data_IF_700799666956
#
_entry.id   IF_700799666956
#
_cell.length_a   1.000
_cell.length_b   1.000
_cell.length_c   1.000
_cell.angle_alpha   90.00
_cell.angle_beta   90.00
_cell.angle_gamma   90.00
#
_symmetry.space_group_name_H-M   'P 1'
#
loop_
_entity.id
_entity.type
_entity.pdbx_description
1 polymer ?
#
# COMPACT_ATOMS: atom_id res chain seq x y z
N UNK A 1 8.43 21.24 22.21
CA UNK A 1 9.24 19.60 21.71
C UNK A 1 8.64 19.19 20.38
N UNK A 2 8.41 19.46 19.58
CA UNK A 2 8.47 19.08 18.06
C UNK A 2 8.97 18.12 17.08
N UNK A 3 8.61 16.68 17.58
CA UNK A 3 9.99 15.85 17.45
C UNK A 3 8.96 14.57 16.65
N UNK A 4 8.15 15.16 16.46
CA UNK A 4 6.99 14.31 15.15
C UNK A 4 6.96 14.35 14.40
N UNK A 5 7.52 15.53 13.80
CA UNK A 5 7.88 15.36 12.27
C UNK A 5 8.65 14.85 12.00
N UNK A 6 8.75 14.30 11.04
CA UNK A 6 10.39 14.05 10.18
C UNK A 6 10.29 15.38 9.29
N UNK A 7 10.43 16.90 9.49
CA UNK A 7 10.27 17.53 8.11
C UNK A 7 12.18 17.21 7.51
N UNK A 8 12.46 16.47 7.23
CA UNK A 8 13.44 15.92 6.04
C UNK A 8 12.74 16.43 4.50
N UNK A 9 12.55 17.66 4.07
CA UNK A 9 12.38 18.30 2.61
C UNK A 9 13.43 18.45 2.08
N UNK A 10 14.31 17.80 1.05
CA UNK A 10 15.13 18.16 0.10
C UNK A 10 16.29 17.84 1.18
N UNK A 11 17.08 17.22 2.25
CA UNK A 11 17.53 16.90 2.66
C UNK A 11 18.63 16.02 1.74
N UNK A 12 20.07 15.91 1.36
CA UNK A 12 20.57 14.96 1.26
C UNK A 12 20.67 13.97 2.26
N UNK A 13 20.22 12.77 2.04
CA UNK A 13 20.31 11.95 2.91
C UNK A 13 21.84 11.80 3.71
N UNK A 14 22.80 11.54 2.86
CA UNK A 14 24.10 11.31 3.35
C UNK A 14 24.61 12.48 3.99
N UNK A 15 23.98 13.69 3.15
CA UNK A 15 24.97 15.21 3.68
C UNK A 15 24.31 15.27 5.33
N UNK A 16 22.76 15.02 5.52
CA UNK A 16 22.36 15.11 7.21
C UNK A 16 23.12 14.03 7.87
N UNK A 17 23.49 12.82 7.27
CA UNK A 17 23.67 11.97 8.34
C UNK A 17 25.07 12.09 7.92
N UNK A 18 26.20 12.76 7.27
CA UNK A 18 27.11 13.19 7.53
C UNK A 18 27.53 14.34 8.55
N UNK A 19 26.69 15.25 8.71
CA UNK A 19 26.68 16.56 9.41
C UNK A 19 26.43 16.39 10.91
N UNK A 20 25.68 15.46 11.09
CA UNK A 20 25.78 15.07 12.45
C UNK A 20 24.47 13.48 12.59
N UNK A 21 25.95 12.59 12.87
CA UNK A 21 25.82 11.28 12.93
C UNK A 21 24.75 11.34 14.32
N UNK A 22 25.15 11.98 15.39
CA UNK A 22 24.10 11.25 16.60
C UNK A 22 22.63 11.90 16.48
N UNK A 23 22.51 13.39 15.88
CA UNK A 23 20.90 13.13 15.40
C UNK A 23 20.03 12.55 14.63
N UNK A 24 20.96 11.90 13.49
CA UNK A 24 20.59 11.07 12.67
C UNK A 24 20.16 9.75 13.24
N UNK A 25 21.07 9.74 14.00
CA UNK A 25 21.00 7.90 14.60
C UNK A 25 19.40 8.03 15.85
N UNK A 26 19.33 9.30 16.59
CA UNK A 26 18.51 9.68 17.60
C UNK A 26 17.05 9.23 16.80
N UNK A 27 16.96 10.00 14.80
CA UNK A 27 15.73 10.23 14.31
C UNK A 27 15.51 9.02 13.81
N UNK A 28 16.56 8.10 13.08
CA UNK A 28 15.93 6.75 12.84
C UNK A 28 15.40 5.77 13.54
N UNK A 29 15.74 6.12 15.30
CA UNK A 29 15.75 4.89 16.62
C UNK A 29 14.10 5.64 16.76
N UNK A 30 13.86 7.19 16.92
CA UNK A 30 12.57 7.63 17.08
C UNK A 30 11.58 6.55 16.04
N UNK A 31 12.14 6.40 14.67
CA UNK A 31 11.44 6.16 13.58
C UNK A 31 11.09 4.90 13.38
N UNK A 32 12.15 4.27 13.81
CA UNK A 32 11.93 2.57 14.44
C UNK A 32 10.86 2.36 15.34
N UNK A 33 11.22 3.37 16.71
CA UNK A 33 10.28 2.98 17.45
C UNK A 33 8.55 3.17 16.72
N UNK A 34 8.45 4.58 16.76
CA UNK A 34 6.61 4.83 16.25
C UNK A 34 6.81 3.13 15.30
N UNK A 35 7.49 3.04 14.40
CA UNK A 35 7.01 2.19 12.78
C UNK A 35 6.54 0.97 14.12
N UNK A 36 7.22 0.55 15.06
CA UNK A 36 7.08 -0.66 16.01
C UNK A 36 5.67 -0.66 16.55
N UNK A 37 5.20 0.62 16.63
CA UNK A 37 3.83 0.86 18.13
C UNK A 37 3.27 0.58 17.51
N UNK A 38 2.04 0.12 18.03
CA UNK A 38 0.58 0.68 17.17
C UNK A 38 0.35 1.58 17.22
N UNK A 39 -0.47 1.84 15.46
CA UNK A 39 -0.39 3.00 15.12
C UNK A 39 -1.23 2.91 14.07
N UNK A 40 -2.09 3.34 13.39
CA UNK A 40 -3.32 3.25 11.58
C UNK A 40 -1.80 3.55 10.99
N UNK A 41 -1.89 2.51 9.91
CA UNK A 41 -1.04 2.42 9.16
C UNK A 41 -0.91 3.43 7.38
N UNK A 42 0.09 3.50 7.01
CA UNK A 42 0.01 4.55 5.98
C UNK A 42 0.61 3.61 4.77
N UNK A 43 0.01 3.23 3.72
CA UNK A 43 0.16 2.47 2.30
C UNK A 43 0.18 3.09 1.40
N UNK A 44 1.14 3.02 0.88
CA UNK A 44 1.20 3.65 -0.81
C UNK A 44 0.96 2.99 -2.13
N UNK A 45 0.54 3.04 -2.79
CA UNK A 45 0.81 2.65 -4.29
C UNK A 45 1.53 3.24 -5.07
N UNK A 46 3.09 2.90 -4.80
CA UNK A 46 3.55 4.42 -5.68
C UNK A 46 4.07 3.65 -7.24
N UNK A 47 3.70 4.46 -8.03
CA UNK A 47 4.00 4.45 -9.80
C UNK A 47 5.25 4.99 -9.80
N UNK A 48 6.52 3.89 -9.22
CA UNK A 48 7.57 4.26 -9.66
C UNK A 48 8.06 4.37 -11.13
N UNK A 49 8.77 5.38 -10.82
CA UNK A 49 9.81 5.87 -12.44
C UNK A 49 10.32 5.36 -13.27
N UNK A 50 10.13 4.93 -15.02
CA UNK A 50 11.38 4.66 -15.40
C UNK A 50 12.46 5.63 -15.77
N UNK A 51 13.10 5.00 -16.66
CA UNK A 51 14.71 5.75 -16.67
C UNK A 51 14.59 7.06 -16.63
N UNK A 52 13.76 7.88 -17.15
CA UNK A 52 13.31 9.71 -17.18
C UNK A 52 12.27 9.69 -15.93
N UNK A 53 12.89 10.61 -14.96
CA UNK A 53 11.90 11.14 -13.96
C UNK A 53 11.24 12.63 -14.37
N UNK A 54 9.98 12.87 -13.99
CA UNK A 54 9.30 13.64 -14.51
C UNK A 54 9.65 15.18 -13.66
N UNK A 55 10.14 14.43 -12.19
CA UNK A 55 10.28 15.53 -11.25
C UNK A 55 10.87 14.62 -10.21
N UNK A 56 11.15 15.17 -8.69
CA UNK A 56 11.39 14.48 -7.59
C UNK A 56 10.31 13.64 -6.88
N UNK A 57 8.93 14.07 -7.21
CA UNK A 57 8.21 13.13 -6.87
C UNK A 57 7.86 11.90 -7.32
N UNK A 58 8.84 11.67 -8.58
CA UNK A 58 9.28 10.10 -9.47
C UNK A 58 10.26 9.36 -8.85
N UNK A 59 10.70 10.05 -7.52
CA UNK A 59 11.73 9.06 -6.93
C UNK A 59 10.81 8.98 -5.39
N UNK A 60 11.37 7.33 -5.23
CA UNK A 60 11.01 6.53 -3.71
C UNK A 60 11.71 7.90 -2.57
N UNK A 61 13.27 8.02 -3.10
CA UNK A 61 13.58 8.74 -1.68
C UNK A 61 12.49 10.05 -1.57
N UNK A 62 12.07 10.88 -2.45
CA UNK A 62 10.74 11.82 -2.03
C UNK A 62 9.99 11.59 -1.16
N UNK A 63 9.74 10.39 -1.11
CA UNK A 63 8.36 10.10 -0.31
C UNK A 63 8.59 10.49 1.40
N UNK A 64 7.57 10.34 1.87
CA UNK A 64 7.46 10.76 3.24
C UNK A 64 8.12 9.69 4.78
N UNK A 65 9.30 10.07 5.32
CA UNK A 65 9.46 8.65 6.39
C UNK A 65 8.63 7.65 6.87
N UNK A 66 7.41 8.90 6.90
CA UNK A 66 6.66 8.24 8.15
C UNK A 66 5.41 6.87 7.62
N UNK A 67 5.96 6.85 6.18
CA UNK A 67 4.59 5.88 5.60
C UNK A 67 5.53 4.52 5.85
N UNK A 68 4.68 3.57 6.10
CA UNK A 68 5.06 2.08 6.74
C UNK A 68 5.36 1.70 5.43
N UNK A 69 4.20 1.06 4.59
CA UNK A 69 4.15 0.11 3.23
C UNK A 69 4.56 0.73 1.83
N UNK A 70 5.60 0.97 1.11
CA UNK A 70 5.30 1.38 -0.21
C UNK A 70 4.96 -0.18 -0.43
N UNK A 71 4.35 0.03 -2.21
CA UNK A 71 4.22 -0.92 -3.40
C UNK A 71 4.66 -0.44 -4.67
N UNK A 72 5.51 -1.48 -4.99
CA UNK A 72 6.27 -0.58 -6.17
C UNK A 72 5.07 -1.40 -7.77
N UNK A 73 4.32 0.21 -8.05
CA UNK A 73 3.08 -0.27 -9.12
C UNK A 73 4.22 -0.64 -10.28
N UNK A 74 5.04 -0.18 -10.90
CA UNK A 74 5.70 -0.76 -11.76
C UNK A 74 6.93 -1.33 -11.90
N UNK A 75 6.63 -2.42 -11.02
CA UNK A 75 7.55 -3.78 -10.30
C UNK A 75 8.09 -4.26 -11.50
N UNK A 76 7.94 -4.00 -13.23
CA UNK A 76 8.44 -4.80 -14.33
C UNK A 76 9.34 -3.74 -14.70
N UNK A 77 9.31 -2.32 -13.79
CA UNK A 77 10.11 -1.30 -14.92
C UNK A 77 11.04 -0.90 -13.40
N UNK A 78 12.00 -1.42 -12.80
CA UNK A 78 12.62 -1.10 -12.02
C UNK A 78 14.10 -0.08 -12.52
N UNK A 79 13.93 0.95 -12.03
CA UNK A 79 15.03 2.16 -12.78
C UNK A 79 16.50 1.97 -12.11
N UNK A 80 17.48 2.13 -12.41
CA UNK A 80 18.90 2.28 -11.47
C UNK A 80 18.31 3.42 -10.08
N UNK A 81 17.64 4.39 -10.09
CA UNK A 81 17.41 5.10 -9.14
C UNK A 81 16.81 4.34 -8.31
N UNK A 82 15.24 3.65 -8.61
CA UNK A 82 14.82 2.58 -7.47
C UNK A 82 15.31 1.62 -6.73
N UNK A 83 16.79 0.79 -7.38
CA UNK A 83 17.33 0.23 -6.73
C UNK A 83 18.26 0.81 -5.85
N UNK A 84 18.28 2.00 -6.25
CA UNK A 84 19.67 3.03 -5.21
C UNK A 84 18.44 3.40 -3.90
N UNK A 85 17.13 3.37 -3.94
CA UNK A 85 16.52 3.97 -3.31
C UNK A 85 15.84 2.88 -1.90
N UNK A 86 15.62 2.09 -2.69
CA UNK A 86 14.96 0.80 -1.84
C UNK A 86 15.67 0.66 -0.73
N UNK A 87 17.03 0.18 -0.37
CA UNK A 87 17.35 -0.08 0.61
C UNK A 87 17.55 1.46 1.60
N UNK A 88 17.66 2.40 1.23
CA UNK A 88 17.31 4.22 2.05
C UNK A 88 16.03 3.99 2.58
N UNK A 89 14.76 3.38 1.96
CA UNK A 89 13.32 3.29 2.30
C UNK A 89 13.37 2.27 3.56
N UNK A 90 14.29 0.90 3.32
CA UNK A 90 13.82 0.32 4.18
C UNK A 90 15.07 0.37 5.55
N UNK A 91 16.14 1.04 5.37
CA UNK A 91 16.67 1.65 6.67
C UNK A 91 16.01 2.70 7.27
N UNK A 92 14.64 3.61 6.55
CA UNK A 92 13.59 4.01 7.39
C UNK A 92 12.27 3.02 8.26
N UNK A 93 12.74 1.57 8.13
CA UNK A 93 11.60 0.90 8.34
C UNK A 93 10.52 1.29 7.44
N UNK A 94 10.56 1.44 6.05
CA UNK A 94 9.32 1.54 5.43
C UNK A 94 9.69 -0.14 4.63
N UNK A 95 8.31 -0.61 4.62
CA UNK A 95 8.47 -2.27 4.11
C UNK A 95 8.24 -1.80 2.37
N UNK A 96 8.61 -2.42 1.84
CA UNK A 96 8.55 -2.23 -0.03
C UNK A 96 8.62 -3.58 -0.29
N UNK A 97 6.88 -3.71 -0.66
CA UNK A 97 6.66 -4.62 -1.81
C UNK A 97 6.83 -4.63 -3.35
N UNK A 98 6.75 -5.85 -3.71
CA UNK A 98 6.22 -6.09 -5.36
C UNK A 98 5.36 -6.57 -5.56
N UNK A 99 5.13 -5.68 -6.48
CA UNK A 99 3.41 -5.63 -7.43
C UNK A 99 3.48 -6.99 -7.96
N UNK A 100 2.07 -7.79 -8.24
CA UNK A 100 1.91 -8.78 -8.85
C UNK A 100 0.43 -8.67 -9.56
N UNK A 101 0.68 -7.62 -10.56
CA UNK A 101 -0.62 -7.29 -10.99
C UNK A 101 -1.77 -8.48 -11.56
N UNK A 102 -1.98 -9.12 -11.26
CA UNK A 102 -2.63 -9.93 -11.78
C UNK A 102 -3.72 -9.50 -12.26
N UNK A 103 -4.72 -8.79 -11.77
CA UNK A 103 -5.87 -8.16 -12.73
C UNK A 103 -5.62 -7.36 -14.05
N UNK A 104 -4.36 -6.50 -14.30
CA UNK A 104 -3.80 -6.38 -15.59
C UNK A 104 -3.43 -7.55 -16.25
N UNK A 105 -3.35 -8.54 -15.92
CA UNK A 105 -3.00 -9.44 -16.89
C UNK A 105 -3.81 -10.92 -16.76
N UNK A 106 -5.13 -10.99 -16.46
CA UNK A 106 -5.76 -12.18 -16.52
C UNK A 106 -6.77 -12.29 -17.53
N UNK A 107 -6.24 -11.45 -18.32
CA UNK A 107 -6.88 -12.05 -20.19
C UNK A 107 -5.89 -12.80 -20.52
N UNK A 108 -4.48 -12.39 -20.10
CA UNK A 108 -3.89 -13.96 -21.33
C UNK A 108 -3.36 -14.56 -20.06
N UNK A 109 -3.67 -14.71 -18.79
CA UNK A 109 -3.23 -15.94 -17.82
C UNK A 109 -4.86 -17.03 -17.85
N UNK A 110 -4.95 -17.41 -19.32
CA UNK A 110 -6.33 -18.13 -18.94
C UNK A 110 -6.46 -19.58 -18.23
N UNK A 111 -5.04 -19.78 -18.39
CA UNK A 111 -4.76 -21.77 -17.82
C UNK A 111 -4.09 -21.65 -16.53
N UNK A 112 -4.11 -22.89 -15.89
CA UNK A 112 -3.45 -22.66 -14.33
C UNK A 112 -2.07 -22.53 -14.63
N UNK A 113 -1.86 -23.71 -15.59
CA UNK A 113 -0.04 -23.65 -16.17
C UNK A 113 0.63 -21.89 -16.79
N UNK A 114 -0.26 -21.53 -17.74
CA UNK A 114 0.64 -20.23 -17.88
C UNK A 114 0.35 -19.22 -16.46
N UNK A 115 -0.30 -19.09 -15.61
CA UNK A 115 -0.53 -18.60 -13.97
C UNK A 115 0.73 -19.09 -13.37
N UNK A 116 0.76 -20.08 -13.40
CA UNK A 116 1.95 -20.83 -12.29
C UNK A 116 3.21 -20.33 -13.05
N UNK A 117 3.42 -20.71 -13.90
CA UNK A 117 4.56 -19.69 -14.88
C UNK A 117 5.29 -18.37 -14.97
N UNK A 118 3.70 -17.71 -15.19
CA UNK A 118 3.83 -16.42 -14.79
C UNK A 118 4.21 -15.54 -13.34
N UNK A 119 3.92 -16.42 -12.21
CA UNK A 119 4.29 -16.10 -10.79
C UNK A 119 5.19 -17.16 -10.71
N UNK A 120 6.23 -17.97 -10.98
CA UNK A 120 7.09 -18.23 -11.09
C UNK A 120 8.69 -17.15 -11.36
N UNK A 121 8.13 -16.70 -12.53
CA UNK A 121 9.42 -15.71 -12.95
C UNK A 121 9.00 -13.95 -12.40
N UNK A 122 7.69 -14.14 -11.65
CA UNK A 122 7.67 -12.65 -10.99
C UNK A 122 8.53 -13.18 -9.82
N UNK A 123 8.38 -14.23 -9.36
CA UNK A 123 8.93 -13.95 -7.77
C UNK A 123 10.57 -14.22 -7.86
N UNK A 124 10.79 -15.16 -9.31
CA UNK A 124 12.14 -14.93 -9.75
C UNK A 124 13.13 -13.11 -10.08
N UNK A 125 12.01 -12.96 -10.36
CA UNK A 125 12.52 -11.53 -10.56
C UNK A 125 12.52 -10.38 -9.36
N UNK A 126 11.60 -10.47 -8.41
CA UNK A 126 11.83 -9.84 -7.29
C UNK A 126 12.53 -10.24 -6.17
N UNK A 127 13.06 -11.49 -6.16
CA UNK A 127 14.09 -11.72 -5.37
C UNK A 127 15.45 -11.42 -5.73
N UNK A 128 15.59 -10.55 -6.61
CA UNK A 128 17.11 -10.27 -7.09
C UNK A 128 16.89 -8.44 -6.10
N UNK A 129 16.01 -7.86 -5.46
CA UNK A 129 15.56 -6.70 -5.15
C UNK A 129 15.78 -6.49 -3.55
N UNK A 130 15.56 -7.95 -2.97
CA UNK A 130 15.88 -7.98 -1.73
C UNK A 130 14.85 -7.27 -0.83
N UNK A 131 13.28 -7.14 -1.08
CA UNK A 131 12.75 -6.69 -1.03
C UNK A 131 11.64 -7.67 0.04
N UNK A 132 10.83 -6.34 0.86
CA UNK A 132 10.17 -6.85 2.17
C UNK A 132 8.58 -7.77 2.17
N UNK A 133 8.21 -8.31 1.02
CA UNK A 133 6.77 -9.27 0.60
C UNK A 133 6.52 -8.88 -1.05
N UNK A 134 5.36 -9.25 -1.17
CA UNK A 134 4.68 -8.88 -2.15
C UNK A 134 2.88 -8.34 -1.87
N UNK A 135 2.60 -7.34 -2.91
CA UNK A 135 0.99 -6.76 -2.97
C UNK A 135 0.92 -7.59 -4.44
N UNK A 136 -0.58 -7.94 -4.00
CA UNK A 136 -1.30 -8.71 -5.56
C UNK A 136 -2.88 -7.90 -5.60
N UNK A 137 -3.02 -7.66 -6.93
CA UNK A 137 -4.01 -7.23 -7.50
C UNK A 137 -5.41 -8.62 -7.11
N UNK A 138 -6.58 -8.30 -6.80
CA UNK A 138 -7.23 -9.61 -7.04
C UNK A 138 -9.03 -8.95 -6.73
N UNK A 139 -10.04 -9.16 -8.20
CA UNK A 139 -11.37 -8.54 -7.62
C UNK A 139 -12.28 -9.91 -7.95
N UNK A 140 -13.30 -10.24 -7.58
CA UNK A 140 -14.09 -10.96 -7.63
C UNK A 140 -15.00 -11.22 -9.18
N UNK A 141 -15.13 -12.84 -9.02
CA UNK A 141 -15.71 -12.64 -10.17
C UNK A 141 -17.41 -12.94 -10.01
N UNK A 142 -18.31 -12.19 -10.38
CA UNK A 142 -19.54 -12.04 -9.89
C UNK A 142 -20.27 -13.10 -10.72
N UNK A 143 -19.81 -12.68 -12.18
CA UNK A 143 -20.76 -13.80 -13.37
C UNK A 143 -20.43 -14.39 -13.96
N UNK A 144 -20.49 -15.67 -13.64
CA UNK A 144 -20.12 -16.82 -15.09
C UNK A 144 -20.71 -18.08 -14.46
N UNK A 145 -20.35 -19.25 -15.60
CA UNK A 145 -21.00 -20.57 -15.25
C UNK A 145 -20.20 -21.26 -13.97
N UNK A 146 -20.79 -22.05 -13.51
CA UNK A 146 -20.18 -22.79 -12.47
C UNK A 146 -18.29 -23.28 -12.51
N UNK A 147 -18.43 -23.78 -14.22
CA UNK A 147 -16.97 -23.94 -13.99
C UNK A 147 -16.12 -22.88 -14.28
N UNK A 148 -16.33 -21.83 -14.94
CA UNK A 148 -15.62 -20.63 -14.66
C UNK A 148 -15.70 -19.83 -13.36
N UNK A 149 -16.64 -19.78 -12.58
CA UNK A 149 -16.48 -19.38 -11.15
C UNK A 149 -14.94 -20.89 -10.36
N UNK A 150 -15.40 -21.81 -10.30
CA UNK A 150 -14.40 -22.88 -10.20
C UNK A 150 -12.78 -22.82 -10.20
N UNK A 151 -12.60 -22.16 -11.81
CA UNK A 151 -11.58 -21.91 -12.63
C UNK A 151 -10.71 -20.93 -11.84
N UNK A 152 -11.63 -19.64 -11.39
CA UNK A 152 -11.25 -18.16 -11.07
C UNK A 152 -10.99 -18.16 -9.93
N UNK A 153 -11.86 -19.20 -8.91
CA UNK A 153 -11.33 -19.69 -7.23
C UNK A 153 -9.91 -20.61 -7.26
N UNK A 154 -9.87 -21.67 -8.58
CA UNK A 154 -8.12 -22.31 -8.59
C UNK A 154 -7.48 -21.58 -8.50
N UNK A 155 -7.09 -20.17 -9.49
CA UNK A 155 -6.38 -19.31 -9.70
C UNK A 155 -5.69 -18.55 -8.90
N UNK A 156 -7.07 -17.97 -8.05
CA UNK A 156 -6.79 -17.02 -6.90
C UNK A 156 -5.87 -18.13 -5.40
N UNK A 157 -6.93 -19.16 -5.69
CA UNK A 157 -5.54 -20.09 -4.43
C UNK A 157 -4.29 -20.61 -4.88
N UNK A 158 -3.51 -20.68 -5.91
CA UNK A 158 -3.03 -21.04 -6.42
C UNK A 158 -1.96 -19.23 -5.94
N UNK A 159 -2.10 -18.18 -6.84
CA UNK A 159 -1.64 -16.89 -6.42
C UNK A 159 -0.98 -17.01 -4.79
N UNK A 160 -2.15 -17.20 -3.62
CA UNK A 160 -1.96 -17.00 -2.41
C UNK A 160 -1.48 -17.90 -1.88
N UNK A 161 -1.17 -19.26 -2.51
CA UNK A 161 -0.39 -20.21 -2.02
C UNK A 161 1.33 -20.41 -2.79
N UNK A 162 1.29 -19.63 -3.54
CA UNK A 162 2.74 -19.74 -4.22
C UNK A 162 2.82 -18.07 -3.37
N UNK A 163 2.89 -16.79 -3.50
CA UNK A 163 3.31 -15.83 -2.91
C UNK A 163 3.21 -15.61 -1.01
N UNK A 164 2.40 -16.64 -0.64
CA UNK A 164 2.57 -16.79 1.13
C UNK A 164 4.27 -17.39 0.84
N UNK A 165 4.07 -18.82 0.44
CA UNK A 165 5.69 -19.89 0.39
C UNK A 165 6.47 -18.47 0.20
N UNK A 166 6.29 -17.83 -0.41
CA UNK A 166 7.80 -17.13 -1.18
C UNK A 166 8.03 -15.94 -0.36
N UNK A 167 6.83 -15.37 0.55
CA UNK A 167 7.47 -14.58 1.90
C UNK A 167 7.96 -15.02 2.73
N UNK A 168 7.45 -16.34 3.52
CA UNK A 168 7.59 -17.06 4.80
C UNK A 168 7.28 -15.81 5.62
N UNK A 169 7.68 -16.40 7.04
CA UNK A 169 6.74 -15.77 8.18
C UNK A 169 7.23 -13.76 8.54
N UNK A 170 8.40 -13.69 8.05
CA UNK A 170 9.16 -12.50 8.28
C UNK A 170 8.95 -11.36 7.24
N UNK A 171 8.08 -11.89 6.00
CA UNK A 171 7.83 -10.66 5.15
C UNK A 171 6.20 -10.41 4.99
N UNK A 172 5.66 -9.34 4.24
CA UNK A 172 4.14 -9.14 3.82
C UNK A 172 3.73 -9.60 2.52
N UNK A 173 2.17 -10.24 2.92
CA UNK A 173 1.43 -10.66 1.85
C UNK A 173 0.50 -9.67 1.80
N UNK A 174 0.10 -8.69 0.69
CA UNK A 174 -1.10 -7.73 1.08
C UNK A 174 -1.76 -7.79 -0.44
N UNK A 175 -3.25 -7.89 -0.62
CA UNK A 175 -4.13 -7.93 -1.43
C UNK A 175 -4.49 -6.45 -1.25
N UNK A 176 -4.37 -5.96 -2.77
CA UNK A 176 -5.12 -4.86 -3.00
C UNK A 176 -6.03 -5.25 -4.13
N UNK A 177 -7.46 -4.99 -3.62
CA UNK A 177 -8.91 -5.36 -4.29
C UNK A 177 -9.76 -5.80 -3.11
N UNK A 178 -10.64 -6.48 -3.46
CA UNK A 178 -11.71 -7.42 -2.15
C UNK A 178 -11.57 -8.30 -1.90
N UNK A 179 -11.42 -8.52 -0.65
CA UNK A 179 -10.88 -10.00 0.30
C UNK A 179 -12.17 -10.90 -0.35
N UNK A 180 -13.17 -10.99 -1.28
CA UNK A 180 -14.29 -11.94 -1.98
C UNK A 180 -13.60 -12.42 -3.08
N UNK A 181 -12.24 -11.92 -3.33
CA UNK A 181 -11.08 -12.61 -4.24
C UNK A 181 -11.01 -14.01 -4.31
N UNK A 182 -10.46 -13.84 -2.38
CA UNK A 182 -9.40 -15.09 -2.20
C UNK A 182 -10.61 -16.22 -1.28
N UNK A 183 -9.99 -16.96 -1.09
CA UNK A 183 -10.98 -18.23 -0.62
C UNK A 183 -10.63 -17.50 0.88
N UNK A 184 -11.55 -17.79 1.98
CA UNK A 184 -11.49 -17.38 3.41
C UNK A 184 -10.98 -18.19 3.89
N UNK A 185 -10.22 -19.51 3.35
CA UNK A 185 -9.43 -20.61 4.00
C UNK A 185 -8.13 -19.78 4.07
N UNK A 186 -7.96 -18.77 3.19
CA UNK A 186 -6.71 -18.15 2.80
C UNK A 186 -6.41 -17.05 4.00
N UNK A 187 -7.84 -16.36 4.13
CA UNK A 187 -7.24 -14.83 4.71
C UNK A 187 -6.26 -14.75 6.08
N UNK A 188 -5.71 -16.14 6.23
CA UNK A 188 -4.62 -15.64 7.53
C UNK A 188 -3.56 -15.96 6.95
N UNK A 189 -3.49 -15.79 5.68
CA UNK A 189 -2.02 -15.67 5.17
C UNK A 189 -1.97 -14.75 4.23
N UNK A 190 -2.97 -13.46 4.43
CA UNK A 190 -2.72 -12.45 4.17
C UNK A 190 -2.23 -11.53 5.59
N UNK A 191 -1.71 -10.45 5.84
CA UNK A 191 -1.21 -9.84 6.32
C UNK A 191 -2.32 -8.45 6.11
N UNK A 192 -2.47 -8.10 5.33
CA UNK A 192 -3.46 -6.69 5.29
C UNK A 192 -4.51 -6.77 3.94
N UNK A 193 -5.18 -6.67 3.47
CA UNK A 193 -5.92 -6.28 2.67
C UNK A 193 -6.17 -4.71 1.89
N UNK A 194 -5.80 -4.06 1.46
CA UNK A 194 -6.02 -2.89 1.06
C UNK A 194 -7.14 -2.82 -0.07
N UNK A 195 -8.86 -2.21 0.68
CA UNK A 195 -9.85 -2.82 -0.17
C UNK A 195 -10.13 -1.42 -1.26
N UNK A 196 -10.43 -1.69 -2.16
CA UNK A 196 -10.97 -1.14 -3.63
C UNK A 196 -11.37 0.20 -4.00
N UNK A 197 -11.39 1.10 -2.67
CA UNK A 197 -12.83 1.96 -2.03
C UNK A 197 -12.24 2.99 -2.67
N UNK A 198 -11.11 2.94 -2.97
CA UNK A 198 -10.35 4.67 -4.30
C UNK A 198 -11.42 4.68 -4.84
N UNK A 199 -12.07 3.90 -5.92
CA UNK A 199 -13.10 3.93 -6.85
C UNK A 199 -14.38 4.76 -6.46
N UNK A 200 -14.88 4.62 -4.97
CA UNK A 200 -16.08 5.06 -4.50
C UNK A 200 -16.07 6.68 -4.70
N UNK A 201 -17.13 7.53 -4.82
CA UNK A 201 -17.66 8.61 -5.39
C UNK A 201 -18.39 9.13 -3.96
N UNK A 202 -18.96 8.49 -3.01
CA UNK A 202 -20.11 8.79 -1.84
C UNK A 202 -19.36 7.84 -0.85
N UNK A 203 -19.24 8.73 0.82
CA UNK A 203 -19.47 7.52 1.61
C UNK A 203 -20.31 7.07 2.00
N UNK A 204 -21.56 7.19 1.65
CA UNK A 204 -22.93 6.14 1.44
C UNK A 204 -22.63 4.56 0.67
N UNK A 205 -21.50 4.75 -0.60
CA UNK A 205 -21.56 3.13 -1.05
C UNK A 205 -19.91 2.89 -0.07
N UNK A 206 -19.58 3.72 0.27
CA UNK A 206 -18.29 3.06 0.95
C UNK A 206 -18.49 2.73 2.75
N UNK A 207 -19.39 3.03 3.05
CA UNK A 207 -20.13 2.82 4.30
C UNK A 207 -20.84 0.99 4.18
N UNK A 208 -21.52 0.90 2.72
CA UNK A 208 -22.16 -0.04 2.23
C UNK A 208 -21.07 -1.38 1.86
N UNK A 209 -19.88 -1.01 1.20
CA UNK A 209 -19.16 -1.83 0.85
C UNK A 209 -18.33 -2.49 2.28
N UNK A 210 -17.59 -1.19 3.23
CA UNK A 210 -17.01 -2.04 4.54
C UNK A 210 -18.34 -2.43 5.15
N UNK A 211 -19.60 -2.37 5.89
CA UNK A 211 -20.32 -3.24 6.54
C UNK A 211 -20.52 -4.60 5.88
N UNK A 212 -20.47 -4.39 4.67
CA UNK A 212 -20.74 -5.73 4.16
C UNK A 212 -19.35 -6.96 4.22
N UNK A 213 -17.80 -6.21 4.00
CA UNK A 213 -16.92 -6.93 3.96
C UNK A 213 -17.44 -7.35 5.38
N UNK A 214 -17.13 -6.50 6.61
CA UNK A 214 -17.05 -6.72 8.10
C UNK A 214 -18.31 -7.45 8.15
N UNK A 215 -19.30 -8.09 7.73
CA UNK A 215 -20.14 -8.90 7.90
C UNK A 215 -19.45 -10.58 8.10
N UNK A 216 -18.40 -10.78 7.56
CA UNK A 216 -17.54 -11.75 7.38
C UNK A 216 -17.26 -11.74 8.59
N UNK A 217 -17.43 -12.47 9.47
CA UNK A 217 -16.81 -13.04 11.26
C UNK A 217 -15.01 -13.05 11.19
N UNK A 218 -14.92 -13.54 9.54
CA UNK A 218 -13.32 -14.39 9.35
C UNK A 218 -12.25 -13.72 8.99
N UNK A 219 -13.03 -12.11 9.16
CA UNK A 219 -12.16 -11.06 8.65
C UNK A 219 -11.80 -10.10 9.73
N UNK A 220 -10.17 -9.99 10.27
CA UNK A 220 -10.25 -8.90 11.25
C UNK A 220 -9.99 -7.65 10.71
N UNK A 221 -11.02 -6.53 11.42
CA UNK A 221 -10.59 -4.93 11.14
C UNK A 221 -9.54 -4.65 11.16
N UNK A 222 -8.47 -4.88 11.92
CA UNK A 222 -6.73 -4.63 12.16
C UNK A 222 -6.00 -5.15 10.51
N UNK A 223 -7.01 -5.92 9.80
CA UNK A 223 -5.98 -6.12 8.34
C UNK A 223 -6.44 -4.90 7.53
N UNK A 224 -7.69 -4.73 7.37
CA UNK A 224 -8.40 -3.92 6.07
C UNK A 224 -7.97 -2.09 6.77
N UNK A 225 -7.25 -2.13 5.40
CA UNK A 225 -6.76 -0.88 4.59
C UNK A 225 -8.11 -0.17 4.30
N UNK A 226 -8.63 1.38 3.92
CA UNK A 226 -8.88 1.80 2.92
C UNK A 226 -7.77 2.23 1.89
N UNK A 227 -8.71 2.30 0.87
CA UNK A 227 -7.63 3.37 -0.33
C UNK A 227 -8.55 4.27 -0.82
N UNK A 228 -7.19 5.41 -1.30
CA UNK A 228 -7.84 6.23 -1.64
C UNK A 228 -7.07 6.98 -3.03
N UNK A 229 -7.89 7.84 -3.72
CA UNK A 229 -7.00 8.02 -5.08
C UNK A 229 -6.43 9.98 -4.39
N UNK A 230 -5.31 9.92 -4.78
CA UNK A 230 -4.68 11.47 -4.27
C UNK A 230 -5.14 12.22 -5.31
N UNK A 231 -5.51 13.20 -4.90
CA UNK A 231 -6.49 15.22 -5.63
C UNK A 231 -7.46 14.37 -6.30
N UNK A 232 -8.68 13.42 -5.59
CA UNK A 232 -9.68 13.06 -5.64
C UNK A 232 -11.08 13.57 -4.61
N UNK A 233 -11.73 13.64 -5.00
CA UNK A 233 -13.03 14.24 -4.14
C UNK A 233 -13.95 13.26 -3.97
N UNK A 234 -14.38 13.23 -2.68
CA UNK A 234 -15.83 12.08 -2.04
C UNK A 234 -16.56 13.10 -1.69
N UNK A 235 -18.52 12.50 -1.98
CA UNK A 235 -19.32 13.14 -1.51
C UNK A 235 -19.71 12.57 0.12
N UNK A 236 -19.89 13.39 1.09
CA UNK A 236 -20.02 13.31 2.15
C UNK A 236 -21.34 13.10 2.33
N UNK A 237 -22.36 12.84 3.91
CA UNK A 237 -23.46 12.53 4.00
C UNK A 237 -24.14 13.80 3.63
N UNK A 238 -23.90 14.80 3.69
CA UNK A 238 -24.67 16.20 3.42
C UNK A 238 -24.30 16.45 2.04
N UNK A 239 -23.73 15.55 1.13
CA UNK A 239 -23.78 15.94 -0.14
C UNK A 239 -22.74 17.05 -0.96
N UNK A 240 -21.92 17.40 -0.19
CA UNK A 240 -20.71 18.18 0.03
C UNK A 240 -19.69 17.41 -0.80
N UNK A 241 -18.86 17.80 -1.85
CA UNK A 241 -17.57 17.25 -1.75
C UNK A 241 -16.40 17.23 -0.97
N UNK A 242 -15.90 16.44 -0.59
CA UNK A 242 -14.45 16.76 0.20
C UNK A 242 -13.48 16.53 -0.49
N UNK A 243 -12.15 16.95 0.26
CA UNK A 243 -10.57 16.71 -0.89
C UNK A 243 -10.85 14.57 0.22
N UNK A 244 -10.66 13.69 -0.92
CA UNK A 244 -10.73 12.25 -0.61
C UNK A 244 -9.82 12.08 0.68
N UNK A 245 -9.01 11.97 0.65
CA UNK A 245 -7.48 11.98 1.18
C UNK A 245 -8.12 12.10 3.12
N UNK A 246 -8.35 13.43 3.35
CA UNK A 246 -8.51 13.59 4.64
C UNK A 246 -9.57 13.30 5.05
N UNK A 247 -10.67 13.02 4.31
CA UNK A 247 -12.07 12.51 4.80
C UNK A 247 -11.92 11.14 4.84
N UNK A 248 -11.10 10.02 4.54
CA UNK A 248 -10.76 8.77 4.47
C UNK A 248 -9.94 8.50 5.84
N UNK A 249 -9.36 9.32 5.95
CA UNK A 249 -8.95 9.68 7.73
C UNK A 249 -9.73 9.15 8.43
N UNK A 250 -10.80 10.25 8.82
CA UNK A 250 -11.41 9.68 9.67
C UNK A 250 -12.62 8.61 9.37
N UNK A 251 -13.06 8.32 8.15
CA UNK A 251 -13.68 6.92 8.24
C UNK A 251 -12.92 5.75 8.25
N UNK A 252 -11.55 5.36 8.23
CA UNK A 252 -10.52 4.56 8.79
C UNK A 252 -11.40 4.12 10.08
N UNK A 253 -11.23 5.37 10.98
CA UNK A 253 -11.36 5.27 12.62
C UNK A 253 -12.82 5.00 12.62
N UNK A 254 -13.96 5.70 12.36
CA UNK A 254 -15.63 5.77 12.22
C UNK A 254 -15.84 4.29 11.85
N UNK A 255 -15.59 3.66 10.67
CA UNK A 255 -16.06 2.80 9.94
C UNK A 255 -15.07 1.61 10.72
N UNK A 256 -13.88 1.60 11.79
CA UNK A 256 -13.53 0.27 11.97
C UNK A 256 -13.69 0.46 13.84
N UNK A 257 -12.20 0.83 14.55
CA UNK A 257 -11.11 1.15 13.67
C UNK A 257 -10.39 -0.01 12.65
N UNK A 258 -10.26 0.62 11.80
CA UNK A 258 -9.74 -0.35 10.45
C UNK A 258 -8.29 -0.31 10.98
N UNK A 259 -6.68 -0.65 10.11
CA UNK A 259 -5.99 -0.86 10.37
C UNK A 259 -5.33 0.24 9.39
N UNK A 260 -5.49 0.90 8.83
CA UNK A 260 -5.05 2.31 7.90
C UNK A 260 -5.56 2.49 6.74
N UNK A 261 -4.82 3.64 6.10
CA UNK A 261 -5.33 4.15 4.27
C UNK A 261 -3.71 3.87 3.44
N UNK A 262 -4.65 3.41 2.71
CA UNK A 262 -4.00 3.14 1.13
C UNK A 262 -3.54 4.01 0.10
N UNK A 263 -2.64 4.69 -0.18
CA UNK A 263 -2.91 6.35 -1.08
C UNK A 263 -2.53 5.36 -2.66
N UNK A 264 -3.10 6.04 -3.72
CA UNK A 264 -2.81 5.52 -5.15
C UNK A 264 -2.51 7.05 -5.58
N UNK A 265 -1.76 7.14 -6.61
CA UNK A 265 -1.20 8.23 -7.49
C UNK A 265 -0.42 9.44 -6.09
N UNK A 266 -0.25 9.09 -5.12
CA UNK A 266 0.70 9.61 -4.43
C UNK A 266 1.87 10.78 -4.43
N UNK A 267 2.44 10.51 -5.71
CA UNK A 267 3.51 11.25 -6.41
C UNK A 267 2.85 12.65 -6.50
N UNK A 268 1.21 12.88 -6.92
CA UNK A 268 0.86 13.98 -7.25
C UNK A 268 0.79 14.94 -6.42
N UNK A 269 1.13 14.32 -4.58
CA UNK A 269 0.89 15.36 -3.98
C UNK A 269 2.18 15.74 -3.26
N UNK A 270 3.17 15.70 -4.11
CA UNK A 270 4.86 16.20 -4.23
C UNK A 270 4.80 17.78 -4.27
N UNK A 271 4.10 18.62 -4.55
CA UNK A 271 4.14 19.52 -5.12
C UNK A 271 3.53 20.25 -3.93
N UNK A 272 3.60 20.76 -3.38
CA UNK A 272 2.59 21.54 -1.77
C UNK A 272 3.37 23.14 -2.21
N UNK A 273 2.36 24.06 -1.81
CA UNK A 273 3.06 25.41 -1.18
C UNK A 273 3.59 25.60 0.11
N UNK A 274 3.01 24.58 1.52
CA UNK A 274 3.61 24.57 2.36
C UNK A 274 4.61 23.67 2.63
N UNK A 275 5.07 22.14 2.17
CA UNK A 275 6.04 21.34 2.18
C UNK A 275 5.58 20.15 1.39
N UNK A 276 6.41 19.45 0.96
CA UNK A 276 6.41 18.24 -0.13
C UNK A 276 5.29 17.07 0.78
N UNK A 277 4.53 16.45 -0.10
CA UNK A 277 3.69 15.71 0.55
C UNK A 277 2.72 16.05 1.56
N UNK A 278 2.27 17.34 1.76
CA UNK A 278 1.32 17.93 2.31
C UNK A 278 0.22 17.13 3.05
N UNK A 279 -0.49 16.97 2.24
CA UNK A 279 -1.38 16.07 2.07
C UNK A 279 -1.51 14.88 2.66
N UNK A 280 -0.77 13.98 2.32
CA UNK A 280 -0.21 13.04 2.87
C UNK A 280 0.34 12.95 4.26
N UNK A 281 1.37 13.69 4.30
CA UNK A 281 1.78 14.15 5.83
C UNK A 281 0.94 14.44 7.06
N UNK A 282 -0.35 14.97 6.81
CA UNK A 282 -1.26 15.87 7.60
C UNK A 282 -2.28 14.42 7.66
N UNK A 283 -2.68 13.69 6.60
CA UNK A 283 -3.37 12.33 6.69
C UNK A 283 -2.74 11.33 7.93
N UNK A 284 -1.77 11.21 7.66
CA UNK A 284 -0.75 10.22 8.60
C UNK A 284 -0.88 10.85 10.24
N UNK A 285 -0.65 11.98 10.68
CA UNK A 285 -0.98 13.15 11.70
C UNK A 285 -2.49 12.82 11.93
N UNK A 286 -3.11 12.77 11.54
CA UNK A 286 -4.67 13.26 11.89
C UNK A 286 -5.28 11.87 12.60
N UNK A 287 -4.93 10.19 11.71
CA UNK A 287 -4.74 9.03 12.21
C UNK A 287 -4.21 8.47 13.39
N UNK A 288 -3.02 9.29 13.73
CA UNK A 288 -1.80 9.01 14.54
C UNK A 288 -1.50 10.23 15.39
N UNK A 289 -2.13 11.36 15.88
CA UNK A 289 -2.20 12.29 16.64
C UNK A 289 -0.87 11.83 17.53
N UNK A 290 -0.28 12.68 17.99
CA UNK A 290 1.30 12.97 18.95
C UNK A 290 0.42 12.89 20.48
N UNK A 291 0.70 12.05 21.06
CA UNK A 291 0.53 12.18 22.60
C UNK A 291 0.70 13.32 23.45
#
# INVERSE_FOLDING_TARGET
>A
DDWNEPEIVDIDINSAKEQNPELWARYMQALRTYKQSKHYLSYAHFDNSPEKSLNEGSYLRALPDSLDIVTLGNSHQISDYDREDIPLLQEKSIRVLYLIDYVAHASSLTDITALNSWLDKEIATSAELNLDGFAFTGLPLYNGTDAELASYKEKSRLIVSKLSTATGQDKLLVLEGNPAFVDEADFDKLNYIVLNTAELTNVTDLKLQVTGILANSLLSKDKLLLSVQMGGQVIDETGVKQEAVTLMTDRVVALGPLAGLGIYAIGNDYYSPIRNYEITRTAIQLMNPSK
#
